data_IF_799525409797
#
_entry.id   IF_799525409797
#
_cell.length_a   1.000
_cell.length_b   1.000
_cell.length_c   1.000
_cell.angle_alpha   90.00
_cell.angle_beta   90.00
_cell.angle_gamma   90.00
#
_symmetry.space_group_name_H-M   'P 1'
#
loop_
_entity.id
_entity.type
_entity.pdbx_description
1 polymer ?
#
# COMPACT_ATOMS: atom_id res chain seq x y z
N UNK A 1 2.39 23.91 -11.81
CA UNK A 1 3.06 22.71 -11.05
C UNK A 1 3.52 23.04 -9.49
N UNK A 2 2.41 23.20 -8.53
CA UNK A 2 2.62 23.02 -7.21
C UNK A 2 1.22 22.30 -7.03
N UNK A 3 1.14 21.18 -5.99
CA UNK A 3 -0.28 21.44 -5.13
C UNK A 3 -0.48 19.50 -4.90
N UNK A 4 1.02 19.02 -5.03
CA UNK A 4 0.84 17.49 -5.09
C UNK A 4 1.79 17.31 -3.49
N UNK A 5 2.33 18.28 -2.75
CA UNK A 5 3.32 18.10 -1.92
C UNK A 5 2.72 17.95 -0.55
N UNK A 6 1.38 19.11 -0.28
CA UNK A 6 0.91 19.07 0.83
C UNK A 6 -0.18 17.78 1.48
N UNK A 7 -1.06 17.00 0.48
CA UNK A 7 -2.01 16.42 1.27
C UNK A 7 -1.35 15.18 1.99
N UNK A 8 0.02 14.63 1.24
CA UNK A 8 0.81 13.00 1.75
C UNK A 8 1.31 13.70 3.09
N UNK A 9 1.97 14.98 3.24
CA UNK A 9 2.85 15.34 4.71
C UNK A 9 1.10 15.03 5.80
N UNK A 10 0.35 15.31 5.45
CA UNK A 10 -0.50 15.63 5.69
C UNK A 10 -1.09 14.06 6.46
N UNK A 11 -1.65 13.33 5.79
CA UNK A 11 -1.55 11.96 5.81
C UNK A 11 -0.80 11.19 6.92
N UNK A 12 0.48 11.29 6.63
CA UNK A 12 0.98 10.87 7.24
C UNK A 12 1.95 11.25 8.62
N UNK A 13 1.71 12.58 8.87
CA UNK A 13 1.42 13.28 10.13
C UNK A 13 0.11 12.62 11.20
N UNK A 14 -0.82 12.31 10.12
CA UNK A 14 -2.28 11.63 10.71
C UNK A 14 -1.97 10.62 11.30
N UNK A 15 -1.13 9.87 10.21
CA UNK A 15 -0.84 8.38 10.49
C UNK A 15 0.08 7.67 11.77
N UNK A 16 1.31 8.78 12.10
CA UNK A 16 1.82 8.96 12.87
C UNK A 16 0.76 9.10 14.37
N UNK A 17 0.49 9.83 14.06
CA UNK A 17 -0.37 10.38 15.61
C UNK A 17 -1.22 9.42 15.90
N UNK A 18 -2.21 8.39 15.12
CA UNK A 18 -2.85 7.20 14.92
C UNK A 18 -2.18 5.93 15.88
N UNK A 19 -0.48 5.87 15.21
CA UNK A 19 0.01 4.83 15.44
C UNK A 19 0.64 4.91 17.03
N UNK A 20 0.85 5.74 17.67
CA UNK A 20 1.16 6.76 18.87
C UNK A 20 -0.27 5.94 19.90
N UNK A 21 -1.01 6.64 19.21
CA UNK A 21 -2.52 6.40 19.93
C UNK A 21 -2.85 4.67 20.16
N UNK A 22 -2.52 4.01 19.31
CA UNK A 22 -2.63 2.60 19.38
C UNK A 22 -1.62 1.69 20.06
N UNK A 23 -0.21 2.41 20.29
CA UNK A 23 0.45 1.79 21.15
C UNK A 23 0.64 1.97 22.63
N UNK A 24 0.32 3.38 22.80
CA UNK A 24 -0.91 4.07 24.27
C UNK A 24 -1.70 3.05 24.59
N UNK A 25 -2.75 2.55 23.95
CA UNK A 25 -3.64 1.70 24.07
C UNK A 25 -3.25 0.25 24.30
N UNK A 26 -2.59 0.05 23.52
CA UNK A 26 -1.68 -1.71 24.10
C UNK A 26 -1.01 -1.82 25.10
N UNK A 27 -0.53 -0.75 25.86
CA UNK A 27 0.37 -0.40 26.76
C UNK A 27 -0.88 -0.34 28.47
N UNK A 28 -1.75 0.30 28.06
CA UNK A 28 -2.98 0.12 28.58
C UNK A 28 -3.89 -1.25 29.16
N UNK A 29 -3.88 -2.00 27.91
CA UNK A 29 -4.29 -2.96 27.99
C UNK A 29 -3.50 -4.37 28.93
N UNK A 30 -2.38 -4.01 28.55
CA UNK A 30 -1.19 -5.31 29.13
C UNK A 30 -1.41 -4.66 30.69
N UNK A 31 -1.42 -3.73 31.07
CA UNK A 31 -1.42 -3.27 32.38
C UNK A 31 -2.27 -3.59 32.85
N UNK A 32 -3.89 -3.32 32.72
CA UNK A 32 -4.84 -4.02 33.24
C UNK A 32 -5.28 -5.68 33.10
N UNK A 33 -4.57 -5.94 31.86
CA UNK A 33 -4.43 -7.31 32.01
C UNK A 33 -3.38 -8.27 33.27
N UNK A 34 -2.14 -7.27 33.37
CA UNK A 34 -1.55 -7.86 34.70
C UNK A 34 -2.08 -7.49 35.73
N UNK A 35 -2.59 -6.64 36.38
CA UNK A 35 -3.62 -6.23 37.55
C UNK A 35 -4.64 -7.13 37.84
N UNK A 36 -5.37 -7.72 36.37
CA UNK A 36 -6.55 -8.70 36.79
C UNK A 36 -6.38 -10.05 36.92
N UNK A 37 -4.97 -10.59 36.47
CA UNK A 37 -4.20 -12.16 36.39
C UNK A 37 -3.48 -11.94 38.13
N UNK A 38 -3.05 -10.65 38.71
CA UNK A 38 -2.50 -10.98 39.92
C UNK A 38 -3.64 -10.82 40.94
N UNK A 39 -4.37 -10.03 40.80
CA UNK A 39 -6.02 -10.00 41.84
C UNK A 39 -6.63 -11.57 41.75
N UNK A 40 -6.97 -11.87 40.01
CA UNK A 40 -6.78 -13.01 39.93
C UNK A 40 -6.12 -14.39 40.85
N UNK A 41 -5.04 -14.23 41.17
CA UNK A 41 -4.36 -15.08 41.49
C UNK A 41 -4.54 -15.00 42.74
N UNK A 42 -4.92 -13.58 43.71
CA UNK A 42 -5.25 -13.68 44.91
C UNK A 42 -6.36 -14.23 44.99
N UNK A 43 -7.03 -14.23 44.05
CA UNK A 43 -8.59 -14.79 44.31
C UNK A 43 -8.91 -16.18 44.36
N UNK A 44 -8.24 -16.73 43.57
CA UNK A 44 -8.31 -18.34 43.17
C UNK A 44 -8.39 -19.02 44.74
N UNK A 45 -7.87 -18.71 45.39
CA UNK A 45 -7.73 -19.48 47.16
C UNK A 45 -9.21 -19.26 47.57
N UNK A 46 -10.36 -18.46 47.24
CA UNK A 46 -11.60 -18.09 47.74
C UNK A 46 -12.76 -18.66 46.95
N UNK A 47 -12.82 -18.22 44.91
CA UNK A 47 -13.64 -18.58 44.26
C UNK A 47 -13.61 -19.44 43.36
N UNK A 48 -12.72 -20.38 43.04
CA UNK A 48 -12.66 -21.67 42.25
C UNK A 48 -13.06 -21.87 40.76
N UNK A 49 -14.33 -21.48 40.46
CA UNK A 49 -15.00 -21.55 38.91
C UNK A 49 -14.88 -20.14 38.37
N UNK A 50 -15.04 -19.09 38.68
CA UNK A 50 -14.73 -18.11 38.61
C UNK A 50 -13.64 -17.96 37.51
N UNK A 51 -12.46 -18.15 38.32
CA UNK A 51 -11.13 -17.61 38.20
C UNK A 51 -11.04 -18.29 37.30
N UNK A 52 -11.34 -19.49 36.17
CA UNK A 52 -10.04 -20.27 34.84
C UNK A 52 -11.02 -19.14 33.95
N UNK A 53 -12.00 -18.67 33.90
CA UNK A 53 -12.40 -17.58 32.92
C UNK A 53 -11.75 -16.58 32.89
N UNK A 54 -11.21 -15.81 34.15
CA UNK A 54 -10.99 -14.72 34.26
C UNK A 54 -9.10 -14.65 33.99
N UNK A 55 -8.72 -15.66 34.00
CA UNK A 55 -7.15 -16.03 34.32
C UNK A 55 -7.21 -16.49 31.87
N UNK A 56 -7.94 -17.16 31.23
CA UNK A 56 -8.26 -17.28 30.10
C UNK A 56 -8.52 -15.77 29.24
N UNK A 57 -8.85 -15.11 29.66
CA UNK A 57 -9.77 -13.46 29.45
C UNK A 57 -8.13 -12.73 29.41
N UNK A 58 -7.52 -12.82 30.29
CA UNK A 58 -6.49 -11.87 31.10
C UNK A 58 -5.20 -12.50 29.83
N UNK A 59 -4.79 -13.84 30.01
CA UNK A 59 -3.81 -13.97 28.86
C UNK A 59 -4.51 -14.00 27.30
N UNK A 60 -5.49 -13.64 27.49
CA UNK A 60 -5.85 -13.43 25.60
C UNK A 60 -5.68 -12.18 25.61
N UNK A 61 -6.12 -10.96 26.74
CA UNK A 61 -5.87 -9.80 26.84
C UNK A 61 -4.14 -9.28 26.53
N UNK A 62 -3.07 -9.75 27.56
CA UNK A 62 -1.92 -9.89 27.29
C UNK A 62 -1.26 -10.03 25.43
N UNK A 63 -1.65 -11.47 24.97
CA UNK A 63 -1.27 -11.48 24.09
C UNK A 63 -1.74 -10.12 22.30
N UNK A 64 -3.13 -10.16 22.85
CA UNK A 64 -3.89 -8.74 22.09
C UNK A 64 -2.69 -7.75 22.05
N UNK A 65 -2.34 -7.52 23.38
CA UNK A 65 -1.60 -6.13 24.17
C UNK A 65 -0.91 -6.31 23.25
N UNK A 66 0.10 -6.63 23.67
CA UNK A 66 1.72 -6.73 23.10
C UNK A 66 1.83 -7.24 21.50
N UNK A 67 1.17 -7.63 20.73
CA UNK A 67 1.06 -8.04 19.35
C UNK A 67 0.64 -6.18 18.55
N UNK A 68 -0.39 -5.46 19.51
CA UNK A 68 -0.58 -4.19 19.68
C UNK A 68 0.36 -2.98 19.69
N UNK A 69 1.11 -3.26 20.72
CA UNK A 69 2.28 -2.52 20.57
C UNK A 69 3.43 -2.76 20.02
N UNK A 70 4.14 -3.78 19.81
CA UNK A 70 4.63 -3.83 18.21
C UNK A 70 4.23 -3.52 16.93
N UNK A 71 2.84 -3.37 16.64
CA UNK A 71 2.38 -3.13 15.86
C UNK A 71 2.44 -1.18 15.72
N UNK A 72 2.60 -1.31 16.84
CA UNK A 72 2.70 0.57 17.10
C UNK A 72 3.79 0.82 16.84
N UNK A 73 5.24 0.21 17.47
CA UNK A 73 6.35 0.79 17.61
C UNK A 73 7.24 0.62 15.74
N UNK A 74 6.73 -0.53 15.29
CA UNK A 74 7.06 -0.93 14.24
C UNK A 74 6.25 0.22 13.13
N UNK A 75 5.45 0.68 13.53
CA UNK A 75 4.82 1.91 12.31
C UNK A 75 5.50 3.32 12.53
N UNK A 76 5.68 3.61 13.82
CA UNK A 76 6.28 4.77 13.87
C UNK A 76 7.59 5.01 13.91
N UNK A 77 8.42 3.70 14.26
CA UNK A 77 10.10 3.28 13.74
C UNK A 77 9.88 3.56 12.22
N UNK A 78 8.67 2.69 11.66
CA UNK A 78 8.98 2.87 9.86
C UNK A 78 8.42 4.52 9.38
N UNK A 79 7.86 4.96 10.50
CA UNK A 79 7.75 6.48 9.78
C UNK A 79 8.84 7.46 10.20
N UNK A 80 9.57 7.15 11.41
CA UNK A 80 10.71 8.76 11.56
C UNK A 80 12.02 8.12 10.86
N UNK A 81 11.88 7.14 10.60
CA UNK A 81 13.29 6.50 9.41
C UNK A 81 13.25 7.33 8.04
N UNK A 82 12.76 8.46 7.96
CA UNK A 82 12.26 9.14 6.80
C UNK A 82 12.78 10.10 6.58
N UNK A 83 14.00 10.48 5.92
CA UNK A 83 14.59 11.44 5.07
C UNK A 83 13.03 11.26 3.55
N UNK A 84 12.38 10.43 3.60
CA UNK A 84 11.98 9.87 2.51
C UNK A 84 11.28 10.87 1.18
N UNK A 85 11.45 12.04 1.41
CA UNK A 85 11.21 13.58 0.28
C UNK A 85 12.10 13.15 -0.78
N UNK A 86 13.40 12.60 -0.34
CA UNK A 86 14.25 11.87 -1.35
C UNK A 86 14.38 10.36 -1.70
N UNK A 87 14.11 9.56 -0.79
CA UNK A 87 13.81 7.82 -1.15
C UNK A 87 12.80 8.15 -1.96
N UNK A 88 11.09 8.60 -2.05
CA UNK A 88 10.16 8.40 -3.05
C UNK A 88 10.80 9.19 -4.39
N UNK A 89 11.45 10.51 -4.42
CA UNK A 89 11.99 10.63 -5.53
C UNK A 89 12.49 9.60 -5.98
N UNK A 90 13.86 9.38 -5.17
CA UNK A 90 14.64 8.45 -5.54
C UNK A 90 13.93 7.18 -6.10
N UNK A 91 13.38 6.69 -5.67
CA UNK A 91 12.14 5.67 -6.16
C UNK A 91 11.54 5.63 -7.89
N UNK A 92 10.88 6.92 -7.68
CA UNK A 92 10.55 7.27 -9.08
C UNK A 92 11.08 7.46 -9.86
N UNK A 93 12.35 7.99 -9.65
CA UNK A 93 13.38 7.82 -10.36
C UNK A 93 13.96 6.45 -11.15
N UNK A 94 14.38 5.32 -10.25
CA UNK A 94 14.64 4.58 -10.56
C UNK A 94 13.42 3.16 -10.65
N UNK A 95 12.29 4.14 -10.86
CA UNK A 95 11.12 3.14 -11.66
C UNK A 95 11.06 3.79 -13.09
N UNK A 96 11.35 5.00 -13.51
CA UNK A 96 11.51 5.61 -14.47
C UNK A 96 12.53 4.58 -15.11
N UNK A 97 14.06 4.90 -14.72
CA UNK A 97 14.77 3.63 -15.27
C UNK A 97 14.86 2.28 -15.76
N UNK A 98 13.97 1.89 -15.07
CA UNK A 98 13.53 0.47 -15.36
C UNK A 98 12.68 0.31 -16.46
N UNK A 99 11.67 1.50 -16.47
CA UNK A 99 10.73 1.65 -17.56
C UNK A 99 11.60 1.78 -18.64
N UNK A 100 12.16 2.75 -18.52
CA UNK A 100 13.38 3.41 -19.99
C UNK A 100 13.91 2.20 -20.82
N UNK A 101 14.39 1.16 -19.28
CA UNK A 101 15.81 0.11 -20.05
C UNK A 101 14.81 -1.40 -20.45
N UNK A 102 13.49 -1.28 -20.17
CA UNK A 102 12.87 -2.80 -21.05
C UNK A 102 12.29 -1.99 -22.04
N UNK A 103 12.20 -0.62 -22.52
CA UNK A 103 11.78 -0.18 -23.73
C UNK A 103 12.96 -0.18 -24.65
N UNK A 104 13.92 0.15 -23.87
CA UNK A 104 15.25 0.06 -24.89
C UNK A 104 15.84 -1.15 -25.30
N UNK A 105 15.77 -2.18 -24.81
CA UNK A 105 15.45 -3.41 -25.22
C UNK A 105 14.22 -4.26 -25.62
N UNK A 106 13.15 -2.92 -25.91
CA UNK A 106 12.37 -4.28 -25.96
C UNK A 106 12.26 -4.09 -27.85
N UNK A 107 12.50 -5.44 -28.74
CA UNK A 107 11.93 -5.50 -29.91
C UNK A 107 11.40 -6.30 -30.93
N UNK A 108 9.69 -5.94 -30.12
CA UNK A 108 8.55 -6.35 -30.16
C UNK A 108 7.80 -7.60 -29.81
N UNK A 109 6.78 -7.61 -30.31
CA UNK A 109 5.57 -8.40 -29.80
C UNK A 109 5.60 -9.88 -30.21
N UNK A 110 6.20 -10.44 -31.46
CA UNK A 110 6.95 -11.47 -31.52
C UNK A 110 7.96 -12.22 -31.25
N UNK A 111 8.68 -11.16 -30.36
CA UNK A 111 10.36 -11.83 -29.94
C UNK A 111 10.41 -12.46 -28.51
N UNK A 112 10.88 -13.74 -28.53
CA UNK A 112 10.40 -14.68 -27.66
C UNK A 112 11.78 -13.82 -26.11
N UNK A 113 12.15 -12.74 -25.90
CA UNK A 113 13.13 -12.33 -25.34
C UNK A 113 12.41 -12.04 -23.85
N UNK A 114 13.06 -11.85 -22.88
CA UNK A 114 12.29 -11.71 -21.94
C UNK A 114 11.89 -10.02 -21.16
N UNK A 115 12.43 -9.42 -21.81
CA UNK A 115 12.36 -7.87 -22.19
C UNK A 115 10.88 -7.41 -22.60
N UNK A 116 11.20 -8.36 -23.65
CA UNK A 116 9.76 -7.81 -24.82
C UNK A 116 8.45 -8.59 -24.13
N UNK A 117 8.37 -9.50 -23.47
CA UNK A 117 7.35 -10.21 -22.57
C UNK A 117 7.08 -9.10 -21.76
N UNK A 118 7.49 -9.20 -20.93
CA UNK A 118 7.48 -7.99 -19.64
C UNK A 118 7.45 -6.66 -20.07
N UNK A 119 7.62 -5.59 -20.75
CA UNK A 119 7.15 -5.04 -21.67
C UNK A 119 5.54 -4.91 -22.24
N UNK A 120 5.36 -6.07 -22.95
CA UNK A 120 4.08 -6.59 -23.50
C UNK A 120 3.26 -6.78 -21.82
N UNK A 121 3.49 -7.33 -21.41
CA UNK A 121 2.55 -7.95 -20.01
C UNK A 121 2.63 -6.48 -18.87
N UNK A 122 3.36 -5.27 -18.79
CA UNK A 122 3.08 -4.35 -18.54
C UNK A 122 2.15 -3.22 -19.42
N UNK A 123 2.42 -3.01 -20.79
CA UNK A 123 1.72 -2.49 -21.39
C UNK A 123 -0.10 -2.76 -21.18
N UNK A 124 -0.55 -4.02 -21.04
CA UNK A 124 -1.43 -5.00 -21.85
C UNK A 124 -2.14 -4.82 -20.09
N UNK A 125 -1.34 -4.88 -18.74
CA UNK A 125 -2.31 -4.53 -17.39
C UNK A 125 -2.49 -3.45 -17.29
N UNK A 126 -1.42 -2.63 -17.31
CA UNK A 126 -1.50 -0.79 -16.88
C UNK A 126 -2.65 -0.37 -17.90
N UNK A 127 -2.74 -0.93 -18.92
CA UNK A 127 -3.83 -0.57 -20.23
C UNK A 127 -2.90 1.36 -20.44
N UNK A 128 -1.84 1.12 -21.05
CA UNK A 128 -1.40 2.76 -21.42
C UNK A 128 0.36 1.96 -22.52
N UNK A 129 0.55 2.61 -22.92
CA UNK A 129 2.00 2.78 -24.20
C UNK A 129 2.60 3.67 -24.03
N UNK A 130 3.96 3.09 -24.58
CA UNK A 130 5.22 3.65 -23.71
C UNK A 130 5.43 3.98 -22.50
N UNK A 131 6.90 4.43 -22.32
CA UNK A 131 6.92 4.95 -20.88
C UNK A 131 5.92 6.18 -19.93
N UNK A 132 6.51 7.24 -21.06
CA UNK A 132 5.94 8.39 -20.87
C UNK A 132 4.45 8.75 -22.06
N UNK A 133 4.77 8.04 -23.39
CA UNK A 133 3.58 8.10 -24.45
C UNK A 133 3.97 7.50 -25.24
N UNK A 134 2.85 7.21 -26.27
CA UNK A 134 2.91 6.24 -27.40
C UNK A 134 4.25 6.63 -28.52
N UNK A 135 4.89 7.94 -28.64
CA UNK A 135 5.48 8.24 -29.00
C UNK A 135 7.06 8.26 -28.99
N UNK A 136 7.13 7.17 -27.52
CA UNK A 136 8.50 6.61 -27.00
C UNK A 136 8.60 5.63 -27.76
N UNK A 137 7.61 4.90 -29.02
CA UNK A 137 8.80 3.72 -29.77
C UNK A 137 9.16 4.54 -31.36
N UNK A 138 8.90 6.04 -31.39
CA UNK A 138 9.34 6.07 -32.74
C UNK A 138 10.80 6.46 -32.65
N UNK A 139 11.88 6.73 -33.49
CA UNK A 139 12.94 6.02 -33.61
C UNK A 139 13.22 5.22 -32.69
N UNK A 140 13.11 4.45 -32.18
CA UNK A 140 13.53 2.95 -30.99
C UNK A 140 13.49 1.82 -32.05
N UNK A 141 14.46 0.54 -30.96
CA UNK A 141 15.09 -0.60 -31.80
C UNK A 141 13.60 -1.11 -32.19
N UNK A 142 12.66 -1.23 -31.78
CA UNK A 142 11.13 -1.43 -32.25
C UNK A 142 10.38 -1.50 -33.74
N UNK A 143 10.92 -0.15 -33.92
CA UNK A 143 9.98 0.70 -35.01
C UNK A 143 11.21 0.50 -35.97
N UNK A 144 12.35 0.31 -36.08
CA UNK A 144 13.27 0.08 -37.04
C UNK A 144 13.27 -1.66 -37.24
N UNK A 145 12.86 -2.34 -36.38
CA UNK A 145 13.14 -3.14 -36.68
C UNK A 145 11.81 -4.04 -37.62
N UNK A 146 10.19 -3.63 -36.58
CA UNK A 146 9.47 -3.73 -37.36
C UNK A 146 8.63 -2.72 -38.58
N UNK A 147 8.97 -1.38 -38.24
CA UNK A 147 8.27 -0.75 -39.34
C UNK A 147 6.95 0.18 -38.61
N UNK A 148 6.42 -0.78 -37.71
CA UNK A 148 5.41 0.06 -36.59
C UNK A 148 5.60 1.21 -35.71
N UNK A 149 4.87 2.28 -35.71
CA UNK A 149 4.77 3.06 -34.67
C UNK A 149 4.97 3.00 -33.17
N UNK A 150 3.60 2.03 -33.37
CA UNK A 150 3.79 1.23 -31.73
C UNK A 150 3.19 -0.44 -31.72
N UNK A 151 3.59 -1.29 -30.91
CA UNK A 151 2.83 -2.57 -30.52
C UNK A 151 1.84 -2.27 -30.27
N UNK A 152 1.27 -3.93 -30.20
CA UNK A 152 -0.08 -4.36 -30.39
C UNK A 152 -0.84 -4.25 -28.79
N UNK A 153 0.42 -4.33 -28.12
CA UNK A 153 0.06 -4.59 -26.56
C UNK A 153 -0.48 -2.82 -25.96
N UNK A 154 -0.74 -1.78 -27.04
CA UNK A 154 -0.76 -0.73 -26.84
C UNK A 154 -2.33 -0.09 -27.24
N UNK A 155 -2.97 -1.17 -28.08
CA UNK A 155 -4.08 -1.52 -28.11
C UNK A 155 -5.27 -1.58 -27.49
N UNK A 156 -6.32 -0.57 -27.24
CA UNK A 156 -7.37 -1.17 -26.11
C UNK A 156 -8.14 -2.19 -26.16
N UNK A 157 -8.07 -2.91 -27.45
CA UNK A 157 -8.71 -4.44 -27.72
C UNK A 157 -7.89 -4.67 -29.51
N UNK A 158 -7.66 -6.54 -28.61
CA UNK A 158 -6.56 -7.17 -29.04
C UNK A 158 -7.70 -7.76 -30.24
N UNK A 159 -7.47 -7.14 -32.08
CA UNK A 159 -8.15 -7.71 -32.67
C UNK A 159 -8.88 -7.05 -33.55
N UNK A 160 -8.73 -5.50 -33.23
CA UNK A 160 -9.76 -4.65 -34.25
C UNK A 160 -8.46 -4.43 -35.75
N UNK A 161 -9.25 -4.46 -36.49
CA UNK A 161 -8.60 -4.42 -37.82
C UNK A 161 -7.58 -2.40 -37.58
N UNK A 162 -8.48 -2.01 -36.81
CA UNK A 162 -8.11 -0.21 -37.03
C UNK A 162 -6.45 -0.30 -36.15
N UNK A 163 -6.28 -1.16 -35.39
CA UNK A 163 -4.98 -1.41 -34.16
C UNK A 163 -4.05 -2.00 -35.09
N UNK A 164 -3.33 -1.43 -36.52
CA UNK A 164 -2.65 -2.10 -37.12
C UNK A 164 -0.82 -1.22 -36.78
N UNK A 165 -0.84 -0.60 -36.14
CA UNK A 165 0.51 -0.17 -35.73
C UNK A 165 0.66 1.09 -36.12
N UNK A 166 -0.20 1.65 -36.92
CA UNK A 166 0.48 3.33 -37.65
C UNK A 166 -0.79 3.72 -37.21
N UNK A 167 -2.32 3.41 -36.52
CA UNK A 167 -3.23 4.37 -36.05
C UNK A 167 -3.55 5.05 -34.82
N UNK A 168 -2.79 5.99 -34.74
CA UNK A 168 -2.30 6.75 -33.12
C UNK A 168 -3.55 7.22 -32.75
N UNK A 169 -5.13 7.05 -33.49
CA UNK A 169 -6.66 7.80 -32.89
C UNK A 169 -6.47 7.16 -31.13
N UNK A 170 -7.32 8.05 -30.06
CA UNK A 170 -7.26 7.74 -29.42
C UNK A 170 -8.42 7.12 -29.06
N UNK A 171 -9.28 6.41 -29.84
CA UNK A 171 -10.35 5.45 -29.62
C UNK A 171 -9.62 3.92 -29.91
N UNK A 172 -8.73 3.74 -30.71
CA UNK A 172 -7.86 2.37 -30.66
C UNK A 172 -6.76 2.08 -29.78
N UNK A 173 -5.76 3.33 -29.39
CA UNK A 173 -4.77 2.90 -28.75
C UNK A 173 -4.86 3.73 -27.18
N UNK A 174 -3.87 3.32 -26.60
CA UNK A 174 -3.56 3.98 -24.68
C UNK A 174 -2.56 4.84 -25.16
N UNK A 175 -3.41 6.05 -24.97
CA UNK A 175 -2.20 7.43 -25.40
C UNK A 175 -1.26 7.78 -23.93
N UNK A 176 -2.14 7.49 -22.71
CA UNK A 176 -1.21 7.22 -21.50
C UNK A 176 -0.35 6.63 -21.26
N UNK A 177 1.04 7.05 -21.14
CA UNK A 177 2.54 6.30 -20.79
C UNK A 177 2.05 5.55 -19.32
N UNK A 178 2.82 4.21 -19.54
CA UNK A 178 2.54 3.45 -18.25
C UNK A 178 3.50 3.81 -17.20
N UNK A 179 4.14 4.68 -17.12
CA UNK A 179 4.90 5.55 -15.74
C UNK A 179 3.97 6.10 -14.99
N UNK A 180 3.42 7.39 -15.55
CA UNK A 180 2.65 8.37 -15.30
C UNK A 180 1.16 7.33 -14.93
N UNK A 181 0.68 6.33 -15.36
CA UNK A 181 -0.40 5.53 -15.11
C UNK A 181 -0.09 4.76 -13.92
N UNK A 182 0.86 4.14 -13.98
CA UNK A 182 1.31 3.33 -12.56
C UNK A 182 1.75 4.20 -11.39
N UNK A 183 1.98 5.59 -11.67
CA UNK A 183 2.06 6.45 -10.60
C UNK A 183 0.38 6.54 -9.93
N UNK A 184 0.04 7.06 -10.78
CA UNK A 184 -1.79 7.43 -10.51
C UNK A 184 -2.59 6.07 -9.89
N UNK A 185 -2.40 4.91 -10.63
CA UNK A 185 -2.67 4.30 -9.73
C UNK A 185 -2.40 3.60 -8.28
N UNK A 186 -0.68 3.85 -7.99
CA UNK A 186 -0.05 3.71 -6.98
C UNK A 186 -1.19 4.51 -5.73
N UNK A 187 -0.76 5.70 -6.55
CA UNK A 187 -1.69 6.96 -5.74
C UNK A 187 -2.90 6.85 -5.10
N UNK A 188 -3.66 5.82 -6.09
CA UNK A 188 -5.36 6.29 -5.81
C UNK A 188 -5.43 4.70 -4.97
N UNK A 189 -4.46 3.71 -5.08
CA UNK A 189 -4.38 2.10 -4.10
C UNK A 189 -4.28 2.68 -2.93
N UNK A 190 -2.80 3.56 -3.05
CA UNK A 190 -2.13 3.73 -1.42
C UNK A 190 -3.31 4.80 -0.40
N UNK A 191 -4.15 5.41 -0.97
CA UNK A 191 -5.33 6.23 -0.75
C UNK A 191 -6.66 4.85 -0.09
N UNK A 192 -6.85 4.37 -0.53
CA UNK A 192 -7.94 2.80 -0.28
C UNK A 192 -7.50 2.01 1.13
N UNK A 193 -5.99 1.98 0.81
CA UNK A 193 -5.49 1.03 1.66
C UNK A 193 -5.44 1.81 2.91
N UNK A 194 -5.26 3.06 2.74
CA UNK A 194 -4.69 3.94 3.97
C UNK A 194 -6.16 4.27 4.54
N UNK A 195 -7.00 4.22 3.91
CA UNK A 195 -8.61 4.52 4.45
C UNK A 195 -8.87 2.68 5.16
N UNK A 196 -8.93 1.89 4.84
CA UNK A 196 -8.51 0.67 5.80
C UNK A 196 -8.02 0.90 7.11
N UNK A 197 -6.74 1.34 7.23
CA UNK A 197 -6.18 1.27 8.18
C UNK A 197 -6.85 2.70 9.00
N UNK A 198 -7.54 3.23 8.91
CA UNK A 198 -8.08 4.34 9.69
C UNK A 198 -9.12 4.10 10.40
N UNK A 199 -10.00 3.09 9.48
CA UNK A 199 -11.79 2.31 10.07
C UNK A 199 -11.07 1.57 11.27
N UNK A 200 -9.44 0.80 11.27
CA UNK A 200 -9.15 0.29 12.92
C UNK A 200 -9.12 1.09 14.14
N UNK A 201 -8.34 2.63 13.63
CA UNK A 201 -8.00 3.35 14.80
C UNK A 201 -9.35 4.02 15.79
N UNK A 202 -10.67 4.02 14.39
CA UNK A 202 -12.29 4.46 15.19
C UNK A 202 -12.81 3.51 15.76
N UNK A 203 -12.57 2.13 15.51
CA UNK A 203 -12.93 1.22 16.10
C UNK A 203 -12.36 0.64 17.09
N UNK A 204 -11.50 0.87 17.79
CA UNK A 204 -10.66 1.08 19.03
C UNK A 204 -11.15 1.92 19.92
N UNK A 205 -11.51 3.38 19.76
CA UNK A 205 -12.24 4.63 20.69
C UNK A 205 -13.74 3.90 21.22
N UNK A 206 -14.23 3.88 21.05
CA UNK A 206 -15.15 2.93 21.93
C UNK A 206 -15.10 1.91 22.48
N UNK A 207 -14.37 0.68 22.44
CA UNK A 207 -13.65 -0.31 22.99
C UNK A 207 -12.98 0.32 24.44
N UNK A 208 -12.22 0.72 24.18
CA UNK A 208 -11.31 1.80 25.46
C UNK A 208 -12.40 2.21 26.71
N UNK A 209 -13.41 3.41 25.92
CA UNK A 209 -14.26 3.72 26.46
C UNK A 209 -15.11 2.85 27.77
N UNK A 210 -15.72 1.86 26.63
CA UNK A 210 -16.54 1.19 28.03
C UNK A 210 -15.94 -0.06 28.40
N UNK A 211 -14.69 0.01 28.59
CA UNK A 211 -13.67 -0.86 29.29
C UNK A 211 -13.41 0.30 30.24
N UNK A 212 -13.30 1.79 30.16
CA UNK A 212 -12.88 2.18 31.48
C UNK A 212 -14.44 2.70 32.33
N UNK A 213 -15.40 3.00 31.47
CA UNK A 213 -16.96 2.74 32.37
C UNK A 213 -17.12 1.74 32.92
N UNK A 214 -16.48 0.35 32.64
CA UNK A 214 -16.64 -0.77 33.46
C UNK A 214 -16.00 -0.57 34.29
N UNK A 215 -15.03 -0.42 34.66
CA UNK A 215 -13.99 -0.41 35.60
C UNK A 215 -14.33 0.48 36.90
N UNK A 216 -14.58 1.81 36.05
CA UNK A 216 -15.13 2.71 37.37
C UNK A 216 -16.37 2.19 37.91
N UNK A 217 -17.62 1.42 37.73
CA UNK A 217 -18.41 0.60 37.74
C UNK A 217 -18.15 -0.15 38.98
N UNK A 218 -16.68 -0.89 38.37
CA UNK A 218 -16.77 -2.48 39.58
C UNK A 218 -15.67 -2.20 40.45
N UNK A 219 -14.95 -0.85 40.69
CA UNK A 219 -14.28 -0.22 41.70
C UNK A 219 -14.88 0.86 42.78
#
# INVERSE_FOLDING_TARGET
MAETHTPYYSLKKLFSFFSGVTALSGMVLIGLSIYVNFRGAVLTKVLGLSSAYLFHVGCLCLVMGSVTVLLGFARRHGAAKESRGTLLFVREVALEHNFVTLRKNYRGYKEPDDYSMRWNVVMEKLKCCGVKNYTDFSGSSFERVTGHTYPRSCCKSLGTVDCDGRNVSADIIHQEGCFPKLLKITRTQSANLSGGCLGAAVMQLPGILATLLLFIKLG
#
